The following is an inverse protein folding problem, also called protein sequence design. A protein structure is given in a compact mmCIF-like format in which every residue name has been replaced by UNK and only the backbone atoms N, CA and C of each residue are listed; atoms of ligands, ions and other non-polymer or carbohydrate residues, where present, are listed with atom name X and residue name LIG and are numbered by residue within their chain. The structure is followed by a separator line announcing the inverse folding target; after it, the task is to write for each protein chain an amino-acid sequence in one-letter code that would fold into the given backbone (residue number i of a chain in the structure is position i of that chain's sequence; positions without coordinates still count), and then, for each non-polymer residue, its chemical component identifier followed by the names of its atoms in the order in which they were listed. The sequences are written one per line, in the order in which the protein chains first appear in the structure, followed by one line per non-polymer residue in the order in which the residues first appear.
data_IF_275969098470
#
_entry.id   IF_275969098470
#
_cell.length_a   1.000
_cell.length_b   1.000
_cell.length_c   1.000
_cell.angle_alpha   90.00
_cell.angle_beta   90.00
_cell.angle_gamma   90.00
#
_symmetry.space_group_name_H-M   'P 1'
#
loop_
_entity.id
_entity.type
_entity.pdbx_description
1 polymer ?
#
# COMPACT_ATOMS: atom_id res chain seq x y z
N UNK A 1 4.63 -6.01 -9.66
CA UNK A 1 5.30 -4.99 -8.87
C UNK A 1 6.10 -5.19 -8.13
N UNK A 2 4.83 -6.36 -7.16
CA UNK A 2 5.98 -7.07 -6.71
C UNK A 2 6.95 -8.24 -6.65
N UNK A 3 7.00 -8.88 -7.67
CA UNK A 3 8.53 -9.52 -7.93
C UNK A 3 9.89 -9.34 -8.36
N UNK A 4 9.72 -7.62 -8.25
CA UNK A 4 10.73 -7.05 -7.62
C UNK A 4 11.78 -6.82 -6.32
N UNK A 5 11.05 -7.17 -5.25
CA UNK A 5 11.18 -7.37 -3.96
C UNK A 5 11.45 -8.36 -3.43
N UNK A 6 12.50 -9.20 -3.07
CA UNK A 6 12.39 -10.35 -2.31
C UNK A 6 12.14 -10.76 -1.01
N UNK A 7 11.85 -9.52 -0.11
CA UNK A 7 10.93 -9.66 1.25
C UNK A 7 9.81 -9.69 0.87
N UNK A 8 8.68 -9.46 -0.03
CA UNK A 8 7.59 -9.15 -0.39
C UNK A 8 7.07 -11.02 -0.31
N UNK A 9 6.22 -11.06 1.37
CA UNK A 9 5.92 -12.10 1.25
C UNK A 9 4.12 -12.05 0.90
N UNK A 10 4.03 -12.92 -0.36
CA UNK A 10 2.57 -12.99 -0.93
C UNK A 10 1.92 -13.85 0.35
N UNK A 11 0.58 -13.12 0.64
CA UNK A 11 -0.65 -13.76 1.58
C UNK A 11 -1.81 -14.27 0.98
N UNK A 12 -2.58 -15.29 1.16
CA UNK A 12 -3.56 -16.04 0.90
C UNK A 12 -4.50 -15.18 1.61
N UNK A 13 -5.67 -14.99 0.86
CA UNK A 13 -6.89 -13.99 1.49
C UNK A 13 -7.58 -15.59 2.81
N UNK A 14 -6.90 -16.00 2.66
CA UNK A 14 -8.38 -17.01 3.45
C UNK A 14 -7.73 -17.05 5.27
N UNK A 15 -9.14 -16.98 5.98
CA UNK A 15 -9.18 -17.07 7.33
C UNK A 15 -8.04 -15.36 8.12
N UNK A 16 -8.33 -14.33 6.94
CA UNK A 16 -7.97 -12.82 7.22
C UNK A 16 -9.21 -12.32 7.41
N UNK A 17 -9.08 -11.19 8.16
CA UNK A 17 -10.77 -10.08 8.63
C UNK A 17 -10.08 -9.05 7.90
N UNK A 18 -10.61 -8.76 6.54
CA UNK A 18 -10.07 -8.11 5.13
C UNK A 18 -11.03 -7.07 5.56
N UNK A 19 -10.46 -5.62 5.80
CA UNK A 19 -10.93 -4.32 5.49
C UNK A 19 -11.18 -3.48 4.18
N UNK A 20 -11.74 -3.31 3.59
CA UNK A 20 -11.80 -2.45 1.98
C UNK A 20 -11.88 -1.07 2.37
N UNK A 21 -10.72 -0.19 1.91
CA UNK A 21 -10.58 1.13 2.14
C UNK A 21 -10.58 1.72 0.54
N UNK A 22 -11.71 2.74 0.09
CA UNK A 22 -11.86 3.35 -1.40
C UNK A 22 -10.98 4.14 -1.59
N UNK A 23 -9.94 4.53 -2.13
CA UNK A 23 -8.99 5.57 -2.40
C UNK A 23 -9.53 6.37 -3.07
N UNK A 24 -10.35 5.87 -4.27
CA UNK A 24 -10.73 7.28 -5.09
C UNK A 24 -11.55 6.50 -6.48
N UNK A 25 -12.63 7.41 -6.66
CA UNK A 25 -13.14 6.57 -7.94
C UNK A 25 -13.17 7.80 -9.19
N UNK A 26 -12.63 7.40 -10.44
CA UNK A 26 -12.57 8.77 -11.13
C UNK A 26 -13.51 8.05 -12.67
N UNK A 27 -14.09 8.70 -12.83
CA UNK A 27 -15.39 8.95 -14.98
C UNK A 27 -13.77 8.52 -15.27
N UNK A 28 -13.68 8.03 -16.14
CA UNK A 28 -13.04 7.73 -17.65
C UNK A 28 -14.08 7.57 -18.70
N UNK A 29 -13.16 8.15 -19.67
CA UNK A 29 -14.33 7.70 -21.40
C UNK A 29 -13.12 7.29 -22.30
N UNK A 30 -14.08 6.19 -22.66
CA UNK A 30 -13.46 5.21 -23.70
C UNK A 30 -13.81 6.28 -25.48
N UNK A 31 -13.02 6.88 -26.21
CA UNK A 31 -13.32 7.19 -27.65
C UNK A 31 -13.16 6.35 -28.49
N UNK A 32 -14.47 6.09 -29.56
CA UNK A 32 -15.13 5.00 -30.23
C UNK A 32 -15.87 6.07 -31.45
N UNK A 33 -15.91 5.08 -32.68
CA UNK A 33 -15.87 5.54 -34.26
C UNK A 33 -17.26 6.26 -33.87
N UNK A 34 -18.09 5.59 -33.13
CA UNK A 34 -19.77 6.06 -32.74
C UNK A 34 -19.72 7.22 -31.57
N UNK A 35 -18.36 7.66 -31.13
CA UNK A 35 -19.10 8.63 -30.12
C UNK A 35 -18.33 7.84 -28.61
N UNK A 36 -18.36 8.39 -27.14
CA UNK A 36 -18.10 8.44 -26.45
C UNK A 36 -18.48 7.82 -25.50
N UNK A 37 -18.14 6.29 -24.96
CA UNK A 37 -18.16 5.78 -23.85
C UNK A 37 -17.50 5.67 -22.59
N UNK A 38 -18.82 5.80 -21.99
CA UNK A 38 -18.07 6.26 -20.40
C UNK A 38 -18.11 5.43 -19.66
N UNK A 39 -17.07 5.50 -18.72
CA UNK A 39 -17.27 3.72 -17.17
C UNK A 39 -16.35 4.49 -16.36
N UNK A 40 -16.17 3.96 -15.10
CA UNK A 40 -15.71 4.22 -14.11
C UNK A 40 -14.25 3.16 -13.65
N UNK A 41 -13.36 4.08 -13.01
CA UNK A 41 -11.91 3.20 -12.73
C UNK A 41 -12.52 3.47 -11.00
N UNK A 42 -11.78 2.27 -10.17
CA UNK A 42 -11.81 2.72 -8.44
C UNK A 42 -10.70 2.25 -8.16
N UNK A 43 -9.72 2.78 -7.62
CA UNK A 43 -8.55 2.26 -6.49
C UNK A 43 -8.98 1.46 -5.18
N UNK A 44 -8.72 0.67 -4.87
CA UNK A 44 -9.28 -0.04 -3.47
C UNK A 44 -7.88 -0.74 -2.86
N UNK A 45 -7.74 -0.29 -1.19
CA UNK A 45 -7.14 -0.61 -0.48
C UNK A 45 -7.77 -1.56 0.55
N UNK A 46 -7.03 -3.06 0.67
CA UNK A 46 -7.74 -3.94 1.45
C UNK A 46 -6.26 -4.50 2.41
N UNK A 47 -6.50 -4.26 3.47
CA UNK A 47 -5.97 -4.88 4.94
C UNK A 47 -6.76 -5.01 5.59
N UNK A 48 -5.64 -5.90 7.06
CA UNK A 48 -6.44 -6.85 7.90
C UNK A 48 -5.76 -6.08 9.37
N UNK A 49 -5.55 -4.84 8.88
CA UNK A 49 -4.85 -3.46 9.72
C UNK A 49 -4.11 -4.53 11.30
N UNK A 50 -3.53 -5.10 10.86
CA UNK A 50 -2.06 -6.58 11.58
C UNK A 50 -0.74 -6.60 10.70
N UNK A 51 -0.59 -5.59 9.74
CA UNK A 51 0.57 -6.22 8.88
C UNK A 51 0.20 -6.53 7.02
N UNK A 52 -0.81 -6.75 7.05
CA UNK A 52 -1.40 -7.26 5.69
C UNK A 52 -1.58 -6.53 5.20
N UNK A 53 -1.28 -5.90 3.76
CA UNK A 53 -2.62 -4.75 2.84
C UNK A 53 -2.13 -5.71 1.64
N UNK A 54 -3.43 -5.36 0.48
CA UNK A 54 -3.29 -4.82 -0.91
C UNK A 54 -3.77 -3.86 -1.36
N UNK A 55 -3.41 -3.67 -2.83
CA UNK A 55 -3.81 -3.17 -3.37
C UNK A 55 -4.85 -3.63 -4.66
N UNK A 56 -5.86 -2.83 -4.87
CA UNK A 56 -6.65 -3.32 -6.50
C UNK A 56 -7.16 -2.09 -7.12
N UNK A 57 -6.80 -2.29 -8.78
CA UNK A 57 -7.82 -1.53 -9.52
C UNK A 57 -9.05 -1.92 -10.46
N UNK A 58 -10.27 -1.60 -10.08
CA UNK A 58 -11.24 -2.16 -11.02
C UNK A 58 -11.65 -0.77 -11.96
N UNK A 59 -12.36 -1.44 -12.78
CA UNK A 59 -13.35 -0.72 -14.17
C UNK A 59 -14.41 -1.71 -14.48
N UNK A 60 -15.40 -0.34 -14.56
CA UNK A 60 -16.20 -0.59 -14.97
C UNK A 60 -17.17 0.37 -15.61
N UNK A 61 -18.58 -0.06 -16.33
CA UNK A 61 -19.20 0.72 -17.04
C UNK A 61 -20.52 1.49 -15.41
N UNK A 62 -20.44 0.57 -14.06
CA UNK A 62 -20.83 1.11 -12.63
C UNK A 62 -20.05 1.08 -12.05
N UNK A 63 -20.24 2.27 -11.02
CA UNK A 63 -19.24 2.37 -9.70
C UNK A 63 -18.85 1.10 -9.07
N UNK A 64 -20.66 0.33 -8.39
CA UNK A 64 -20.61 -0.62 -7.47
C UNK A 64 -19.77 -1.97 -8.35
N UNK A 65 -19.98 -2.08 -9.52
CA UNK A 65 -19.21 -2.87 -10.25
C UNK A 65 -17.75 -3.07 -10.57
N UNK A 66 -17.30 -1.61 -10.26
CA UNK A 66 -15.97 -1.05 -10.88
C UNK A 66 -15.24 -1.43 -8.97
N UNK A 67 -15.98 -1.23 -7.97
CA UNK A 67 -15.58 -1.16 -6.41
C UNK A 67 -15.42 -2.72 -6.35
N UNK A 68 -15.96 -3.61 -6.70
CA UNK A 68 -15.94 -4.81 -6.78
C UNK A 68 -14.89 -5.58 -7.31
N UNK A 69 -14.47 -5.21 -8.45
CA UNK A 69 -13.22 -5.87 -9.29
C UNK A 69 -12.53 -5.40 -8.48
N UNK A 70 -12.19 -4.13 -7.64
CA UNK A 70 -10.75 -3.51 -7.34
C UNK A 70 -10.74 -4.22 -5.98
N UNK A 71 -11.76 -4.94 -5.15
CA UNK A 71 -11.37 -5.32 -4.32
C UNK A 71 -10.99 -7.04 -4.30
N UNK A 72 -11.38 -7.71 -5.40
CA UNK A 72 -10.91 -8.98 -5.69
C UNK A 72 -9.54 -8.90 -6.52
N UNK A 73 -9.16 -7.49 -6.84
CA UNK A 73 -7.86 -7.35 -7.36
C UNK A 73 -6.92 -6.89 -6.57
N UNK A 74 -7.32 -6.27 -5.51
CA UNK A 74 -6.50 -5.81 -4.20
C UNK A 74 -5.92 -7.48 -3.57
N UNK A 75 -7.29 -8.22 -2.97
CA UNK A 75 -7.21 -9.62 -2.30
C UNK A 75 -6.18 -10.49 -3.28
N UNK A 76 -5.68 -10.28 -4.54
CA UNK A 76 -4.62 -11.19 -5.05
C UNK A 76 -3.64 -10.90 -5.47
N UNK A 77 -3.36 -9.52 -5.09
CA UNK A 77 -2.35 -8.85 -4.22
C UNK A 77 -1.47 -8.59 -2.54
N UNK A 78 -1.91 -9.37 -1.59
CA UNK A 78 -1.86 -9.43 -0.21
C UNK A 78 -0.19 -9.21 -0.40
N UNK A 79 0.07 -8.69 0.84
CA UNK A 79 1.63 -8.19 1.02
C UNK A 79 1.60 -8.29 2.93
N UNK A 80 2.86 -8.82 3.30
CA UNK A 80 2.93 -8.62 4.36
C UNK A 80 4.18 -7.84 5.13
N UNK A 81 3.89 -6.72 5.59
CA UNK A 81 4.59 -5.74 5.90
C UNK A 81 5.16 -5.43 7.59
N UNK A 82 6.61 -5.52 7.72
CA UNK A 82 6.76 -5.46 8.88
C UNK A 82 6.45 -4.54 9.98
N UNK A 83 5.90 -4.57 11.17
CA UNK A 83 5.34 -3.33 11.90
C UNK A 83 6.16 -3.78 13.45
N UNK A 84 6.75 -2.49 14.01
CA UNK A 84 7.03 -2.69 15.15
C UNK A 84 6.29 -1.74 16.24
N UNK A 85 5.82 -2.13 17.19
CA UNK A 85 4.95 -1.50 18.28
C UNK A 85 4.03 -0.07 17.66
N UNK A 86 3.25 -0.69 16.62
CA UNK A 86 2.42 0.39 15.78
C UNK A 86 2.47 1.05 14.95
N UNK A 87 4.92 1.36 14.52
CA UNK A 87 4.89 1.95 13.66
C UNK A 87 5.59 1.10 12.69
N UNK A 88 6.89 1.86 12.29
CA UNK A 88 7.41 1.49 11.01
C UNK A 88 8.61 1.03 11.86
N UNK A 89 9.82 -0.19 11.02
CA UNK A 89 10.87 -0.06 11.61
C UNK A 89 11.96 0.66 10.94
N UNK A 90 12.16 1.54 10.41
CA UNK A 90 12.88 2.38 10.07
C UNK A 90 12.25 3.70 8.53
N UNK A 91 12.78 4.27 8.20
CA UNK A 91 12.27 5.81 7.55
C UNK A 91 13.06 4.84 6.08
N UNK A 92 11.61 4.97 5.12
CA UNK A 92 11.78 4.73 3.81
C UNK A 92 11.22 5.29 2.61
N UNK A 93 12.07 5.78 1.65
CA UNK A 93 11.33 6.02 0.81
C UNK A 93 11.17 5.24 -0.78
N UNK A 94 9.75 5.93 -1.40
CA UNK A 94 8.76 4.69 -2.50
C UNK A 94 8.67 5.61 -3.71
N UNK A 95 9.32 5.17 -4.60
CA UNK A 95 8.79 5.86 -6.10
C UNK A 95 8.23 5.17 -6.93
N UNK A 96 6.91 5.23 -7.44
CA UNK A 96 6.18 5.00 -9.13
C UNK A 96 5.89 5.99 -9.76
N UNK A 97 5.87 5.78 -10.63
CA UNK A 97 6.29 7.06 -12.00
C UNK A 97 6.87 8.36 -11.38
N UNK A 98 5.97 9.67 -11.53
CA UNK A 98 6.04 10.67 -11.12
C UNK A 98 6.03 11.04 -9.70
N UNK A 99 5.57 9.82 -8.87
CA UNK A 99 5.45 10.11 -7.67
C UNK A 99 6.40 9.17 -6.97
N UNK A 100 6.77 10.34 -5.23
CA UNK A 100 8.09 9.94 -4.24
C UNK A 100 7.14 10.28 -3.16
N UNK A 101 7.08 9.01 -2.42
CA UNK A 101 5.98 9.05 -1.01
C UNK A 101 7.92 8.87 -0.02
N UNK A 102 7.71 9.64 0.92
CA UNK A 102 8.55 9.25 2.00
C UNK A 102 7.74 8.88 3.29
N UNK A 103 8.33 8.06 4.22
CA UNK A 103 7.66 7.45 5.61
C UNK A 103 8.35 7.34 6.44
N UNK A 104 8.25 7.92 7.61
CA UNK A 104 9.41 8.19 8.71
C UNK A 104 8.34 7.52 9.85
N UNK A 105 9.03 6.68 10.63
CA UNK A 105 8.70 6.32 11.83
C UNK A 105 8.17 7.23 13.21
N UNK A 106 7.18 7.42 13.77
CA UNK A 106 6.94 8.36 14.99
C UNK A 106 6.95 7.81 16.18
N UNK A 107 6.73 8.73 16.96
CA UNK A 107 6.38 8.24 18.80
C UNK A 107 4.96 7.96 18.95
N UNK A 108 5.44 7.07 19.81
CA UNK A 108 3.90 6.63 20.14
C UNK A 108 2.44 7.72 20.69
N UNK A 109 1.29 7.74 19.76
CA UNK A 109 0.56 9.31 19.91
C UNK A 109 0.60 10.29 19.20
N UNK A 110 1.65 9.91 18.21
CA UNK A 110 2.07 11.27 16.87
C UNK A 110 0.39 10.98 15.90
N UNK A 111 0.07 9.51 15.91
CA UNK A 111 -1.25 9.63 14.88
C UNK A 111 -0.56 9.26 13.55
N UNK A 112 -1.36 9.01 12.72
CA UNK A 112 -0.75 9.13 11.11
C UNK A 112 -0.82 9.74 10.49
N UNK A 113 0.34 10.73 10.27
CA UNK A 113 0.09 12.13 9.42
C UNK A 113 0.44 11.70 8.06
N UNK A 114 -0.48 12.26 6.96
CA UNK A 114 -0.09 11.45 5.75
C UNK A 114 -1.11 12.33 5.01
N UNK A 115 -0.66 12.36 3.30
CA UNK A 115 -1.80 13.19 2.67
C UNK A 115 -2.87 11.46 2.44
N UNK A 116 -4.09 11.78 2.54
CA UNK A 116 -5.35 11.13 1.91
C UNK A 116 -4.73 9.43 1.66
N UNK A 117 -4.51 9.62 0.32
CA UNK A 117 -4.39 8.15 0.16
C UNK A 117 -3.26 7.66 0.36
N UNK A 118 -2.11 8.27 0.82
CA UNK A 118 -1.19 7.25 1.71
C UNK A 118 -1.25 7.18 3.19
N UNK A 119 -2.30 7.77 3.44
CA UNK A 119 -2.80 7.49 4.69
C UNK A 119 -4.13 6.22 4.88
N UNK A 120 -4.74 6.15 3.29
CA UNK A 120 -5.42 5.04 3.42
C UNK A 120 -4.99 3.76 3.68
N UNK A 121 -3.90 3.54 3.02
CA UNK A 121 -2.83 2.38 2.75
C UNK A 121 -2.12 2.43 3.62
N UNK A 122 -1.56 2.97 4.81
CA UNK A 122 -0.87 3.04 6.50
C UNK A 122 -2.24 2.85 7.32
N UNK A 123 -3.46 2.84 7.31
CA UNK A 123 -4.40 2.59 8.06
C UNK A 123 -4.70 1.18 7.82
N UNK A 124 -4.74 0.86 6.90
CA UNK A 124 -4.81 -0.40 6.10
C UNK A 124 -4.02 -1.29 6.66
N UNK A 125 -2.68 -0.83 6.57
CA UNK A 125 -1.49 -2.11 7.14
C UNK A 125 -1.42 -2.24 8.35
N UNK A 126 -1.99 -1.55 8.91
CA UNK A 126 -2.57 -1.13 10.83
C UNK A 126 -1.44 -0.43 11.48
N UNK A 127 -0.85 0.62 10.91
CA UNK A 127 -0.04 1.73 11.24
C UNK A 127 -0.38 2.65 12.24
N UNK A 128 0.04 3.15 13.06
CA UNK A 128 -0.97 3.91 14.62
C UNK A 128 -0.37 5.45 14.19
N UNK A 129 1.28 5.25 14.24
CA UNK A 129 2.32 6.73 14.15
C UNK A 129 3.21 6.43 13.36
N UNK A 130 3.11 7.77 12.10
CA UNK A 130 3.50 7.74 11.17
C UNK A 130 3.83 8.88 10.53
N UNK A 131 5.03 9.32 10.24
CA UNK A 131 5.51 10.68 9.49
C UNK A 131 5.22 10.74 8.02
N UNK A 132 4.48 11.32 6.93
CA UNK A 132 4.82 10.99 5.56
C UNK A 132 4.26 12.39 5.07
N UNK A 133 5.31 12.30 3.70
CA UNK A 133 5.22 13.62 2.87
C UNK A 133 5.13 12.79 1.53
N UNK A 134 3.94 12.80 0.42
CA UNK A 134 4.26 12.61 -0.86
C UNK A 134 4.77 13.94 -1.72
N UNK A 135 5.34 13.53 -2.71
CA UNK A 135 5.81 14.88 -3.35
C UNK A 135 5.70 14.04 -5.05
N UNK A 136 6.25 15.32 -5.84
CA UNK A 136 5.87 15.13 -7.05
C UNK A 136 3.95 14.88 -8.11
N UNK A 137 4.04 13.64 -8.35
CA UNK A 137 2.48 13.34 -8.78
C UNK A 137 1.94 13.05 -7.55
N UNK A 138 0.56 14.06 -7.83
CA UNK A 138 -0.86 14.46 -6.84
C UNK A 138 -1.82 12.65 -7.42
N UNK A 139 -1.49 12.03 -8.58
CA UNK A 139 -2.21 11.11 -8.54
C UNK A 139 -2.47 10.04 -7.77
N UNK A 140 -3.58 9.77 -7.37
CA UNK A 140 -4.16 8.49 -6.16
C UNK A 140 -3.37 7.24 -6.96
N UNK A 141 -3.21 6.68 -7.76
CA UNK A 141 -2.70 5.53 -8.77
C UNK A 141 -1.18 5.33 -8.16
N UNK A 142 -0.40 6.75 -8.80
CA UNK A 142 0.91 6.39 -8.56
C UNK A 142 1.10 6.73 -6.56
N UNK A 143 0.55 7.58 -5.93
CA UNK A 143 0.85 7.72 -4.62
C UNK A 143 0.43 6.14 -4.23
N UNK A 144 -0.35 6.24 -4.75
CA UNK A 144 -0.48 4.29 -3.52
C UNK A 144 0.84 3.47 -3.87
N UNK A 145 0.93 3.47 -5.10
CA UNK A 145 1.84 2.43 -6.06
C UNK A 145 3.07 3.02 -5.44
N UNK A 146 3.83 4.28 -4.87
CA UNK A 146 4.83 4.88 -4.48
C UNK A 146 4.49 4.19 -2.90
N UNK A 147 3.53 4.34 -2.30
CA UNK A 147 3.66 3.95 -0.99
C UNK A 147 3.87 2.05 -0.87
N UNK A 148 3.28 1.45 -1.65
CA UNK A 148 3.63 -0.01 -1.28
C UNK A 148 4.87 0.08 -2.13
N UNK A 149 5.53 0.77 -2.65
CA UNK A 149 6.81 0.55 -2.96
C UNK A 149 7.65 1.16 -1.77
N UNK A 150 7.27 1.59 -1.30
CA UNK A 150 7.91 2.12 0.01
C UNK A 150 7.85 0.94 1.39
N UNK A 151 7.25 0.45 1.29
CA UNK A 151 6.28 -0.62 2.30
C UNK A 151 7.53 -1.49 2.09
N UNK A 152 7.05 -1.85 0.80
CA UNK A 152 7.92 -2.97 0.06
C UNK A 152 9.09 -3.38 0.43
N UNK A 153 10.25 -2.09 0.60
CA UNK A 153 11.71 -1.93 0.70
C UNK A 153 12.15 -2.01 2.23
N UNK A 154 11.27 -2.21 3.55
CA UNK A 154 11.13 -2.45 4.66
C UNK A 154 11.59 -3.76 4.99
N UNK A 155 12.56 -3.57 6.36
CA UNK A 155 13.48 -4.89 6.66
C UNK A 155 13.18 -4.64 8.04
N UNK A 156 12.84 -5.61 8.96
CA UNK A 156 12.95 -6.08 10.22
C UNK A 156 14.35 -6.36 10.51
N UNK A 157 14.27 -6.32 11.59
CA UNK A 157 16.45 -6.61 11.99
C UNK A 157 16.08 -8.43 12.51
N UNK A 158 14.91 -9.30 12.36
CA UNK A 158 15.34 -10.73 12.23
C UNK A 158 15.25 -10.70 11.07
N UNK A 159 14.97 -10.27 9.96
CA UNK A 159 15.14 -10.63 8.22
C UNK A 159 17.03 -10.31 7.94
N UNK A 160 16.86 -9.19 8.46
CA UNK A 160 18.08 -8.61 8.50
C UNK A 160 19.48 -9.39 9.38
N UNK A 161 19.22 -10.36 9.90
CA UNK A 161 20.02 -11.51 11.33
C UNK A 161 20.27 -12.47 9.95
N UNK A 162 18.78 -13.18 9.53
CA UNK A 162 18.81 -13.96 8.51
C UNK A 162 19.71 -14.26 7.50
N UNK A 163 19.66 -12.90 6.98
CA UNK A 163 20.32 -12.61 5.42
C UNK A 163 21.62 -12.75 6.03
N UNK A 164 22.10 -11.90 6.63
CA UNK A 164 23.70 -11.80 7.04
C UNK A 164 24.02 -12.83 7.89
N UNK A 165 23.20 -14.21 8.29
CA UNK A 165 23.51 -15.32 9.46
C UNK A 165 24.27 -14.88 10.34
N UNK A 166 23.86 -13.78 11.23
CA UNK A 166 24.61 -12.85 12.40
C UNK A 166 23.12 -13.16 13.70
N UNK A 167 23.65 -13.22 14.83
CA UNK A 167 22.29 -13.26 16.08
C UNK A 167 21.60 -11.62 16.05
N UNK A 168 20.49 -11.90 16.45
CA UNK A 168 19.88 -10.70 16.42
C UNK A 168 20.06 -9.43 17.17
N UNK A 169 20.98 -10.19 18.25
CA UNK A 169 22.08 -9.26 18.76
C UNK A 169 23.16 -7.89 18.55
N UNK A 170 23.86 -8.56 17.48
CA UNK A 170 24.94 -8.03 16.66
C UNK A 170 24.00 -7.24 15.43
N UNK A 171 22.57 -6.83 15.27
CA UNK A 171 22.34 -6.47 14.54
C UNK A 171 22.23 -5.10 14.85
N UNK A 172 22.20 -4.97 16.71
CA UNK A 172 22.17 -3.71 17.13
C UNK A 172 23.14 -2.80 17.52
N UNK A 173 24.33 -3.90 17.32
CA UNK A 173 26.28 -3.64 18.06
C UNK A 173 26.66 -2.87 16.81
#
# INVERSE_FOLDING_TARGET
MYQKYKSAELVKPSGLDLKDRLVGVQRVTKVTKGGRAFGFSAIVVVGDEAGVVGQGLGKSKDVASAIAKAVEDAKKNLVRIPLIKGTLPHEQKGKYGGARVNIIPAAPGTGVIAGGAVRTVLEAVGVHDVLSKSQGSSNPHNVVKATFDALLQLRDAKSIARERGISLSKVFN
#
